data_IF_884470727555
#
_entry.id   IF_884470727555
#
_cell.length_a   1.000
_cell.length_b   1.000
_cell.length_c   1.000
_cell.angle_alpha   90.00
_cell.angle_beta   90.00
_cell.angle_gamma   90.00
#
_symmetry.space_group_name_H-M   'P 1'
#
loop_
_entity.id
_entity.type
_entity.pdbx_description
1 polymer ?
#
# COMPACT_ATOMS: atom_id res chain seq x y z
N UNK A 1 -8.25 25.65 -26.03
CA UNK A 1 -8.50 25.37 -24.29
C UNK A 1 -6.85 25.50 -23.66
N UNK A 2 -6.94 26.31 -22.80
CA UNK A 2 -5.81 26.45 -21.76
C UNK A 2 -6.14 25.40 -19.99
N UNK A 3 -5.50 24.22 -21.00
CA UNK A 3 -5.24 23.60 -19.40
C UNK A 3 -4.55 24.65 -18.30
N UNK A 4 -5.74 24.77 -17.31
CA UNK A 4 -4.78 25.59 -15.96
C UNK A 4 -3.54 25.30 -15.44
N UNK A 5 -2.42 26.20 -15.77
CA UNK A 5 -1.12 25.87 -15.77
C UNK A 5 -1.17 26.41 -14.11
N UNK A 6 -1.06 25.63 -13.15
CA UNK A 6 -1.05 25.47 -12.01
C UNK A 6 0.41 25.59 -11.69
N UNK A 7 1.22 27.31 -11.48
CA UNK A 7 2.34 27.26 -11.46
C UNK A 7 2.87 27.46 -9.79
N UNK A 8 2.69 26.43 -9.50
CA UNK A 8 3.55 26.29 -7.88
C UNK A 8 5.13 26.65 -8.17
N UNK A 9 5.30 27.78 -6.96
CA UNK A 9 6.90 27.68 -6.87
C UNK A 9 7.70 26.46 -6.43
N UNK A 10 9.00 26.18 -7.00
CA UNK A 10 9.80 25.02 -6.89
C UNK A 10 9.81 25.31 -4.84
N UNK A 11 9.88 26.38 -4.54
CA UNK A 11 10.18 25.83 -2.87
C UNK A 11 8.74 25.44 -2.50
N UNK A 12 7.60 26.17 -2.74
CA UNK A 12 6.15 25.89 -2.29
C UNK A 12 6.44 23.90 -2.26
N UNK A 13 6.71 23.31 -3.68
CA UNK A 13 6.63 21.96 -3.77
C UNK A 13 7.74 21.21 -3.01
N UNK A 14 8.65 21.49 -2.70
CA UNK A 14 9.61 20.75 -2.00
C UNK A 14 8.78 21.10 -0.53
N UNK A 15 8.72 21.41 0.04
CA UNK A 15 8.09 21.80 1.59
C UNK A 15 7.16 20.99 1.67
N UNK A 16 6.21 21.31 0.69
CA UNK A 16 4.83 19.87 0.67
C UNK A 16 5.54 18.52 0.30
N UNK A 17 6.38 18.21 -0.26
CA UNK A 17 6.61 17.14 -0.84
C UNK A 17 7.23 16.26 0.73
N UNK A 18 8.22 17.14 0.89
CA UNK A 18 9.22 16.92 2.64
C UNK A 18 8.05 16.94 3.96
N UNK A 19 6.73 17.49 4.13
CA UNK A 19 5.60 17.56 5.03
C UNK A 19 4.70 15.94 4.38
N UNK A 20 4.67 15.77 3.24
CA UNK A 20 4.37 14.82 2.88
C UNK A 20 4.55 13.39 2.99
N UNK A 21 5.95 13.36 3.20
CA UNK A 21 7.13 12.05 3.60
C UNK A 21 7.06 11.98 4.93
N UNK A 22 6.93 13.20 5.54
CA UNK A 22 7.56 12.95 7.29
C UNK A 22 5.44 12.42 7.54
N UNK A 23 4.73 13.27 6.89
CA UNK A 23 3.54 12.38 7.55
C UNK A 23 3.59 10.93 7.24
N UNK A 24 4.14 10.43 5.80
CA UNK A 24 3.87 9.11 5.53
C UNK A 24 4.54 8.42 6.38
N UNK A 25 5.75 8.51 6.72
CA UNK A 25 6.57 7.72 7.58
C UNK A 25 6.27 8.04 8.92
N UNK A 26 5.73 8.67 9.37
CA UNK A 26 4.79 9.10 10.79
C UNK A 26 3.12 7.92 10.76
N UNK A 27 2.68 7.90 9.96
CA UNK A 27 1.64 6.89 9.79
C UNK A 27 2.03 5.18 9.57
N UNK A 28 3.20 5.22 8.77
CA UNK A 28 3.71 3.78 8.86
C UNK A 28 4.67 3.63 10.36
N UNK A 29 5.24 4.23 10.46
CA UNK A 29 5.47 4.02 12.39
C UNK A 29 4.55 3.92 13.19
N UNK A 30 3.42 4.26 12.99
CA UNK A 30 2.09 4.40 14.39
C UNK A 30 1.17 2.76 13.56
N UNK A 31 1.58 2.34 12.27
CA UNK A 31 0.83 0.99 11.85
C UNK A 31 1.36 -0.11 12.46
N UNK A 32 3.17 -0.12 12.28
CA UNK A 32 3.88 -0.83 12.38
C UNK A 32 3.55 -0.94 13.99
N UNK A 33 3.95 0.14 15.00
CA UNK A 33 3.50 -0.01 16.37
C UNK A 33 2.42 -0.78 16.99
N UNK A 34 1.55 -0.47 16.17
CA UNK A 34 -0.17 -1.37 16.69
C UNK A 34 -0.16 -2.53 16.27
N UNK A 35 0.85 -3.00 14.95
CA UNK A 35 0.81 -4.41 14.45
C UNK A 35 1.58 -5.33 15.23
N UNK A 36 3.09 -4.77 15.86
CA UNK A 36 3.62 -4.90 16.69
C UNK A 36 3.19 -5.59 17.69
N UNK A 37 2.53 -4.28 18.38
CA UNK A 37 2.14 -4.67 19.82
C UNK A 37 0.86 -5.45 20.06
N UNK A 38 -0.22 -5.26 18.84
CA UNK A 38 -1.53 -6.64 19.08
C UNK A 38 -0.94 -7.73 18.15
N UNK A 39 -0.48 -7.95 17.66
CA UNK A 39 0.01 -9.08 16.72
C UNK A 39 1.03 -9.48 16.79
N UNK A 40 2.20 -9.19 18.07
CA UNK A 40 3.10 -9.60 18.35
C UNK A 40 4.06 -10.13 16.75
N UNK A 41 4.82 -11.72 17.26
CA UNK A 41 5.61 -12.06 16.26
C UNK A 41 4.76 -11.98 14.74
N UNK A 42 3.20 -12.27 14.85
CA UNK A 42 2.98 -12.35 13.03
C UNK A 42 3.28 -10.41 12.68
N UNK A 43 2.85 -9.35 13.68
CA UNK A 43 2.99 -8.25 13.17
C UNK A 43 4.21 -7.69 12.91
N UNK A 44 5.56 -8.49 13.42
CA UNK A 44 7.06 -8.31 12.82
C UNK A 44 7.14 -8.74 11.15
N UNK A 45 6.57 -9.89 10.73
CA UNK A 45 6.23 -9.83 9.79
C UNK A 45 5.63 -9.49 9.12
N UNK A 46 4.12 -8.69 9.10
CA UNK A 46 3.91 -7.60 8.97
C UNK A 46 4.41 -6.28 8.34
N UNK A 47 5.55 -5.76 9.19
CA UNK A 47 6.25 -4.70 9.27
C UNK A 47 7.39 -4.81 8.61
N UNK A 48 8.18 -6.30 8.16
CA UNK A 48 8.79 -6.21 6.93
C UNK A 48 8.30 -6.75 5.67
N UNK A 49 7.06 -6.97 5.79
CA UNK A 49 5.93 -7.41 4.49
C UNK A 49 5.70 -5.98 3.87
N UNK A 50 5.49 -5.41 4.65
CA UNK A 50 5.50 -3.47 4.32
C UNK A 50 6.16 -2.83 3.76
N UNK A 51 7.90 -2.78 4.70
CA UNK A 51 8.64 -2.47 4.05
C UNK A 51 9.37 -3.24 2.74
N UNK A 52 9.28 -4.49 2.45
CA UNK A 52 9.18 -4.48 1.08
C UNK A 52 8.67 -4.10 0.17
N UNK A 53 7.17 -4.48 0.70
CA UNK A 53 6.08 -3.39 -0.52
C UNK A 53 6.90 -1.80 -0.52
N UNK A 54 7.13 -1.21 0.42
CA UNK A 54 7.14 -0.19 0.12
C UNK A 54 8.67 0.56 -0.48
N UNK A 55 9.45 -0.78 -0.52
CA UNK A 55 10.72 -0.44 -1.51
C UNK A 55 10.42 -0.56 -3.11
N UNK A 56 9.77 -2.10 -3.28
CA UNK A 56 9.49 -2.14 -4.40
C UNK A 56 8.50 -0.98 -5.14
N UNK A 57 7.69 -0.35 -4.20
CA UNK A 57 6.72 0.70 -4.86
C UNK A 57 7.62 1.34 -5.21
N UNK A 58 8.77 2.18 -4.08
CA UNK A 58 9.73 3.04 -4.41
C UNK A 58 10.32 2.64 -6.19
N UNK A 59 11.28 1.77 -5.91
CA UNK A 59 11.75 1.11 -7.14
C UNK A 59 11.48 1.47 -8.42
N UNK A 60 9.66 1.07 -8.30
CA UNK A 60 9.27 0.91 -9.72
C UNK A 60 8.46 2.62 -9.75
N UNK A 61 8.57 3.78 -9.08
CA UNK A 61 8.57 4.94 -9.31
C UNK A 61 9.90 5.46 -9.70
N UNK A 62 10.81 5.40 -8.94
CA UNK A 62 12.00 5.34 -10.07
C UNK A 62 12.60 4.86 -10.80
N UNK A 63 12.17 3.82 -11.64
CA UNK A 63 12.22 3.04 -12.71
C UNK A 63 11.26 4.38 -13.93
N UNK A 64 10.03 4.27 -13.65
CA UNK A 64 8.93 5.08 -14.19
C UNK A 64 9.45 6.38 -14.30
N UNK A 65 9.75 7.15 -13.33
CA UNK A 65 10.29 8.67 -13.47
C UNK A 65 11.46 8.66 -14.61
N UNK A 66 12.08 7.84 -14.30
CA UNK A 66 13.84 7.33 -15.65
C UNK A 66 13.26 7.43 -17.23
N UNK A 67 12.33 6.19 -17.71
CA UNK A 67 11.71 5.58 -18.64
C UNK A 67 10.79 6.36 -19.28
N UNK A 68 9.72 6.97 -18.09
CA UNK A 68 8.59 7.24 -19.33
C UNK A 68 8.46 8.73 -18.15
N UNK A 69 9.12 9.62 -17.64
CA UNK A 69 8.97 11.31 -17.40
C UNK A 69 8.48 11.28 -16.41
N UNK A 70 7.78 9.97 -15.65
CA UNK A 70 6.78 10.33 -14.53
C UNK A 70 7.08 10.63 -13.58
N UNK A 71 6.68 11.97 -13.07
CA UNK A 71 6.73 12.96 -11.90
C UNK A 71 6.17 12.68 -10.81
N UNK A 72 6.72 12.36 -9.51
CA UNK A 72 5.81 11.76 -8.59
C UNK A 72 5.20 13.29 -7.89
N UNK A 73 3.84 13.33 -8.25
CA UNK A 73 3.22 14.60 -7.64
C UNK A 73 2.77 14.54 -5.91
N UNK A 74 2.99 15.53 -4.84
CA UNK A 74 2.40 15.45 -4.12
C UNK A 74 0.98 14.56 -3.86
N UNK A 75 0.11 14.66 -4.89
CA UNK A 75 -1.00 13.54 -4.87
C UNK A 75 -0.88 12.34 -4.88
N UNK A 76 0.28 12.18 -6.06
CA UNK A 76 0.91 10.71 -5.83
C UNK A 76 1.48 10.19 -4.96
N UNK A 77 2.03 11.20 -3.69
CA UNK A 77 2.59 10.28 -2.65
C UNK A 77 1.57 10.14 -1.52
N UNK A 78 0.69 10.97 -1.45
CA UNK A 78 -0.57 10.84 -0.87
C UNK A 78 -1.47 9.27 -1.27
N UNK A 79 -1.56 9.22 -2.47
CA UNK A 79 -1.85 7.76 -3.21
C UNK A 79 -1.18 6.40 -2.86
N UNK A 80 0.00 6.84 -2.51
CA UNK A 80 1.04 5.54 -2.62
C UNK A 80 1.29 5.30 -0.95
N UNK A 81 0.97 6.74 0.14
CA UNK A 81 0.47 6.10 1.40
C UNK A 81 -0.79 5.29 1.66
N UNK A 82 -1.84 5.70 1.31
CA UNK A 82 -3.09 5.84 1.51
C UNK A 82 -3.21 4.09 1.02
N UNK A 83 -2.41 3.81 -0.51
CA UNK A 83 -1.90 2.23 -0.14
C UNK A 83 -1.34 1.60 0.43
N UNK A 84 -0.70 1.72 1.29
CA UNK A 84 -0.04 1.37 2.08
C UNK A 84 -1.15 0.83 3.68
N UNK A 85 -1.83 1.95 3.72
CA UNK A 85 -3.01 1.32 4.58
C UNK A 85 -3.68 0.09 3.84
N UNK A 86 -4.07 0.47 3.29
CA UNK A 86 -4.73 -0.76 2.53
C UNK A 86 -4.03 -1.98 2.71
N UNK A 87 -3.03 -1.87 2.50
CA UNK A 87 -1.68 -3.26 2.55
C UNK A 87 -2.00 -3.60 3.84
N UNK A 88 -2.06 -2.93 4.95
CA UNK A 88 -2.06 -3.23 6.77
C UNK A 88 -3.24 -3.78 6.76
N UNK A 89 -4.00 -3.14 6.47
CA UNK A 89 -5.69 -3.88 6.26
C UNK A 89 -5.73 -5.38 6.37
N UNK A 90 -5.31 -5.77 4.58
CA UNK A 90 -4.78 -6.89 3.85
C UNK A 90 -4.11 -7.86 5.35
N UNK A 91 -3.54 -7.49 5.96
CA UNK A 91 -2.10 -8.38 6.71
C UNK A 91 -3.12 -8.60 7.75
N UNK A 92 -4.06 -7.69 8.41
CA UNK A 92 -4.62 -7.36 9.94
C UNK A 92 -5.99 -8.55 9.33
N UNK A 93 -6.20 -8.36 8.03
CA UNK A 93 -7.47 -9.64 7.81
C UNK A 93 -6.80 -11.27 8.22
N UNK A 94 -5.66 -10.99 7.26
CA UNK A 94 -4.77 -12.51 7.44
C UNK A 94 -4.66 -13.15 8.89
N UNK A 95 -4.18 -12.03 9.56
CA UNK A 95 -3.57 -12.30 10.81
C UNK A 95 -5.14 -12.96 12.22
N UNK A 96 -6.00 -11.82 11.82
CA UNK A 96 -7.23 -12.51 12.37
C UNK A 96 -7.74 -14.24 11.76
N UNK A 97 -7.55 -14.02 10.74
CA UNK A 97 -7.84 -15.43 10.54
C UNK A 97 -6.99 -16.80 10.82
N UNK A 98 -5.26 -16.49 10.89
CA UNK A 98 -4.55 -16.86 11.74
C UNK A 98 -4.89 -17.32 13.27
N UNK A 99 -5.33 -15.96 14.12
CA UNK A 99 -5.66 -16.24 15.53
C UNK A 99 -6.92 -17.50 15.75
N UNK A 100 -7.84 -17.20 14.90
CA UNK A 100 -9.32 -17.91 14.93
C UNK A 100 -8.63 -19.07 14.69
N UNK A 101 -8.04 -19.93 13.58
CA UNK A 101 -7.81 -20.97 13.57
C UNK A 101 -6.77 -21.64 14.62
N UNK A 102 -5.62 -20.85 15.25
CA UNK A 102 -5.22 -21.36 16.78
C UNK A 102 -6.14 -21.19 17.76
N UNK A 103 -7.02 -20.64 17.72
CA UNK A 103 -8.11 -20.74 19.17
C UNK A 103 -8.81 -21.93 18.74
N UNK A 104 -9.17 -22.46 17.68
CA UNK A 104 -9.74 -23.88 16.96
C UNK A 104 -8.81 -25.31 17.48
N UNK A 105 -7.58 -24.69 17.77
CA UNK A 105 -6.68 -25.82 18.36
C UNK A 105 -5.59 -26.16 17.43
N UNK A 106 -5.71 -25.63 16.20
CA UNK A 106 -5.04 -25.86 15.31
C UNK A 106 -3.02 -25.31 15.74
N UNK A 107 -1.93 -26.31 14.93
CA UNK A 107 -0.80 -25.96 15.31
C UNK A 107 -0.35 -24.59 14.42
N UNK A 108 0.69 -24.03 15.02
CA UNK A 108 0.85 -22.71 14.36
C UNK A 108 0.98 -22.76 12.20
N UNK A 109 1.81 -23.96 11.76
CA UNK A 109 1.87 -23.78 10.39
C UNK A 109 0.37 -24.39 9.49
N UNK A 110 -0.45 -25.47 10.69
CA UNK A 110 -1.67 -25.68 9.83
C UNK A 110 -2.93 -24.35 9.69
N UNK A 111 -2.57 -23.57 11.01
CA UNK A 111 -3.22 -22.13 11.37
C UNK A 111 -3.02 -20.92 9.99
N UNK A 112 -1.69 -21.16 9.84
CA UNK A 112 -1.20 -20.13 8.67
C UNK A 112 -1.99 -20.65 7.51
N UNK A 113 -1.58 -21.98 6.79
CA UNK A 113 -2.26 -22.42 5.91
C UNK A 113 -3.59 -22.35 5.69
N UNK A 114 -4.41 -22.76 6.62
CA UNK A 114 -6.37 -22.22 6.29
C UNK A 114 -6.63 -20.81 6.84
N UNK A 115 -5.40 -20.33 7.57
CA UNK A 115 -6.24 -18.82 7.25
C UNK A 115 -5.50 -18.08 5.70
N UNK A 116 -4.59 -18.53 5.15
CA UNK A 116 -4.37 -17.65 4.04
C UNK A 116 -5.22 -18.39 3.19
N UNK A 117 -5.75 -19.38 2.98
CA UNK A 117 -6.87 -20.61 1.88
C UNK A 117 -8.43 -19.49 2.04
N UNK A 118 -8.52 -18.84 3.41
CA UNK A 118 -9.67 -18.12 3.66
C UNK A 118 -9.33 -16.69 3.30
N UNK A 119 -8.40 -16.32 4.08
CA UNK A 119 -8.13 -14.79 3.47
C UNK A 119 -8.02 -14.20 2.48
N UNK A 120 -7.22 -15.16 1.78
CA UNK A 120 -6.69 -14.47 0.09
C UNK A 120 -8.31 -14.45 -0.78
N UNK A 121 -9.03 -15.04 -0.82
CA UNK A 121 -10.21 -14.16 -1.45
C UNK A 121 -10.98 -12.72 -0.97
N UNK A 122 -10.69 -12.29 0.33
CA UNK A 122 -10.82 -11.52 1.07
C UNK A 122 -10.09 -10.16 0.11
N UNK A 123 -9.00 -10.57 0.76
CA UNK A 123 -7.59 -9.66 0.25
C UNK A 123 -7.64 -9.26 -1.45
N UNK A 124 -7.90 -10.41 -2.06
CA UNK A 124 -8.05 -10.05 -3.84
C UNK A 124 -9.87 -9.46 -3.57
N UNK A 125 -10.35 -9.55 -3.46
CA UNK A 125 -11.47 -9.14 -3.85
C UNK A 125 -11.53 -7.55 -3.16
N UNK A 126 -10.37 -7.07 -2.06
CA UNK A 126 -10.40 -5.93 -1.45
C UNK A 126 -10.14 -4.91 -2.31
N UNK A 127 -8.30 -5.63 -2.93
CA UNK A 127 -7.34 -4.97 -3.78
C UNK A 127 -8.16 -5.07 -4.81
N UNK A 128 -9.32 -5.68 -5.41
CA UNK A 128 -9.44 -5.62 -6.81
C UNK A 128 -10.59 -4.31 -7.12
N UNK A 129 -11.47 -4.77 -5.95
CA UNK A 129 -12.04 -2.94 -5.78
C UNK A 129 -11.03 -1.96 -6.12
N UNK A 130 -10.18 -1.92 -4.78
CA UNK A 130 -8.84 -0.99 -5.14
C UNK A 130 -8.53 -0.05 -6.70
N UNK A 131 -8.27 -1.29 -6.97
CA UNK A 131 -7.56 -0.88 -7.93
C UNK A 131 -8.49 -0.66 -9.26
N UNK A 132 -9.86 -1.12 -9.32
CA UNK A 132 -10.93 -0.82 -10.08
C UNK A 132 -11.04 0.94 -10.57
N UNK A 133 -11.78 1.33 -8.51
CA UNK A 133 -11.57 2.47 -8.56
C UNK A 133 -10.66 3.25 -8.68
N UNK A 134 -8.89 2.78 -8.64
CA UNK A 134 -7.83 3.81 -9.18
C UNK A 134 -8.02 3.86 -10.52
N UNK A 135 -8.67 2.85 -11.46
CA UNK A 135 -8.57 2.87 -13.16
C UNK A 135 -9.59 4.03 -13.15
N UNK A 136 -10.83 3.47 -12.64
CA UNK A 136 -12.11 4.75 -13.06
C UNK A 136 -11.33 5.87 -12.45
N UNK A 137 -11.00 6.24 -11.58
CA UNK A 137 -10.38 7.81 -11.41
C UNK A 137 -9.22 8.06 -12.34
N UNK A 138 -8.23 7.17 -12.46
CA UNK A 138 -6.94 7.69 -13.72
C UNK A 138 -7.75 7.88 -15.16
N UNK A 139 -9.10 7.47 -15.16
CA UNK A 139 -9.35 7.47 -17.03
C UNK A 139 -10.57 8.81 -16.28
N UNK A 140 -11.47 9.19 -15.72
CA UNK A 140 -12.28 10.12 -15.74
C UNK A 140 -11.49 11.26 -15.23
N UNK A 141 -10.47 11.37 -13.76
CA UNK A 141 -10.16 12.81 -13.91
C UNK A 141 -9.12 13.24 -14.67
N UNK A 142 -8.47 14.41 -14.20
CA UNK A 142 -7.52 14.99 -14.32
C UNK A 142 -6.37 15.84 -13.29
N UNK A 143 -5.49 16.19 -13.92
CA UNK A 143 -4.23 16.95 -13.40
C UNK A 143 -3.72 16.31 -11.97
N UNK A 144 -3.94 16.64 -10.66
CA UNK A 144 -3.49 16.10 -9.66
C UNK A 144 -3.95 14.69 -9.05
N UNK A 145 -5.37 14.41 -9.16
CA UNK A 145 -6.20 13.18 -9.09
C UNK A 145 -5.74 12.12 -9.79
N UNK A 146 -5.38 12.49 -11.37
CA UNK A 146 -4.61 11.34 -12.09
C UNK A 146 -3.78 10.95 -11.50
N UNK A 147 -2.22 11.55 -11.50
CA UNK A 147 -1.65 11.35 -10.30
C UNK A 147 -2.04 10.59 -8.88
N UNK A 148 -2.38 10.90 -8.27
CA UNK A 148 -3.43 9.97 -6.94
C UNK A 148 -3.61 8.29 -7.69
N UNK A 149 -4.90 8.89 -8.23
CA UNK A 149 -4.88 7.31 -8.63
C UNK A 149 -4.02 6.42 -9.73
N UNK A 150 -2.89 6.91 -10.47
CA UNK A 150 -2.07 5.87 -11.05
C UNK A 150 -1.01 5.51 -9.67
N UNK A 151 -0.79 6.18 -8.60
CA UNK A 151 0.18 5.80 -8.12
C UNK A 151 -0.67 4.79 -7.01
N UNK A 152 -2.17 5.11 -6.76
CA UNK A 152 -2.43 4.16 -6.30
C UNK A 152 -3.15 2.49 -6.73
N UNK A 153 -3.06 2.82 -7.81
CA UNK A 153 -3.73 1.36 -8.93
C UNK A 153 -2.32 0.96 -8.55
N UNK A 154 -0.93 1.11 -9.10
CA UNK A 154 0.09 0.99 -8.89
C UNK A 154 0.46 -0.24 -7.86
N UNK A 155 0.26 0.75 -6.65
CA UNK A 155 0.85 0.06 -5.47
C UNK A 155 -0.02 -1.47 -5.06
N UNK A 156 -1.40 -0.76 -5.51
CA UNK A 156 -2.16 -2.01 -5.27
C UNK A 156 -1.97 -2.97 -6.08
N UNK A 157 -0.87 -3.51 -7.01
CA UNK A 157 -0.53 -4.33 -7.82
C UNK A 157 0.78 -5.14 -7.02
N UNK A 158 1.57 -4.06 -6.56
CA UNK A 158 2.52 -4.60 -5.80
C UNK A 158 2.08 -4.98 -4.73
N UNK A 159 1.25 -4.73 -3.72
CA UNK A 159 0.64 -5.23 -2.70
C UNK A 159 0.01 -6.46 -2.65
N UNK A 160 -0.77 -6.80 -3.57
CA UNK A 160 -1.11 -8.70 -4.38
C UNK A 160 -0.46 -9.31 -4.33
N UNK A 161 1.22 -8.40 -5.53
CA UNK A 161 2.47 -9.65 -5.26
C UNK A 161 3.16 -9.56 -3.98
N UNK A 162 3.50 -8.65 -3.32
CA UNK A 162 3.97 -8.82 -2.11
C UNK A 162 3.01 -10.13 -0.78
N UNK A 163 1.87 -9.65 -1.06
CA UNK A 163 1.19 -10.33 -0.25
C UNK A 163 1.29 -12.38 -0.78
N UNK A 164 1.51 -12.29 -1.93
CA UNK A 164 1.43 -13.86 -2.77
C UNK A 164 2.93 -14.18 -2.71
N UNK A 165 3.67 -13.62 -2.62
CA UNK A 165 5.12 -13.76 -2.98
C UNK A 165 5.51 -13.93 -2.03
N UNK A 166 5.63 -13.26 -0.93
CA UNK A 166 6.35 -13.00 0.19
C UNK A 166 6.17 -13.37 1.53
N UNK A 167 4.62 -12.89 1.38
CA UNK A 167 3.87 -13.02 2.93
C UNK A 167 3.52 -14.38 3.28
N UNK A 168 3.51 -15.14 2.01
CA UNK A 168 3.25 -16.36 2.56
C UNK A 168 4.37 -17.10 2.33
N UNK A 169 4.92 -17.58 3.79
CA UNK A 169 6.57 -18.72 3.40
C UNK A 169 5.72 -20.10 2.86
#
# INVERSE_FOLDING_TARGET
EVSSVETISPTLGTDQLHAGLIAGALGLLLVGIYLVAYYRALGLVAVASLAVAALISYELFVILGRQLGFTLSLAGVAGAIVAIGITADSFVVYFERIRDEIREGRSLRAAGDAGWMRARRTILAADFVSFLAAVVLYFLSVGNVRGFAFTLGLTTLVDVMVAFMFTRP
#
